data_IF_614933519082
#
_entry.id   IF_614933519082
#
_cell.length_a   1.000
_cell.length_b   1.000
_cell.length_c   1.000
_cell.angle_alpha   90.00
_cell.angle_beta   90.00
_cell.angle_gamma   90.00
#
_symmetry.space_group_name_H-M   'P 1'
#
loop_
_entity.id
_entity.type
_entity.pdbx_description
1 polymer ?
#
# COMPACT_ATOMS: atom_id res chain seq x y z
N UNK A 1 -11.02 21.30 13.31
CA UNK A 1 -10.43 19.96 12.60
C UNK A 1 -10.48 18.86 13.76
N UNK A 2 -11.40 17.76 13.64
CA UNK A 2 -11.76 16.66 14.94
C UNK A 2 -10.54 15.96 14.70
N UNK A 3 -9.93 15.28 16.24
CA UNK A 3 -9.01 14.38 16.39
C UNK A 3 -9.28 13.12 15.51
N UNK A 4 -10.38 12.69 14.81
CA UNK A 4 -10.27 11.70 13.73
C UNK A 4 -9.91 12.00 12.62
N UNK A 5 -9.93 13.03 11.74
CA UNK A 5 -9.02 13.27 10.82
C UNK A 5 -7.77 13.22 10.90
N UNK A 6 -7.18 13.99 11.76
CA UNK A 6 -5.09 13.95 11.61
C UNK A 6 -5.00 12.36 11.99
N UNK A 7 -5.98 11.48 12.65
CA UNK A 7 -5.66 10.14 12.28
C UNK A 7 -5.39 9.55 11.26
N UNK A 8 -6.87 9.74 10.49
CA UNK A 8 -6.35 8.67 9.02
C UNK A 8 -5.37 9.61 8.05
N UNK A 9 -5.05 10.74 8.31
CA UNK A 9 -3.72 11.79 7.81
C UNK A 9 -2.35 10.63 8.18
N UNK A 10 -2.23 10.85 9.50
CA UNK A 10 -0.99 9.70 10.24
C UNK A 10 -0.83 8.33 9.13
N UNK A 11 -2.04 7.93 9.52
CA UNK A 11 -2.18 6.31 8.87
C UNK A 11 -1.38 6.26 7.40
N UNK A 12 -1.72 7.46 6.78
CA UNK A 12 -2.32 7.33 5.16
C UNK A 12 -0.33 7.34 5.13
N UNK A 13 0.48 8.63 5.87
CA UNK A 13 1.70 8.42 6.03
C UNK A 13 2.72 6.89 6.11
N UNK A 14 1.81 6.56 7.04
CA UNK A 14 2.90 4.80 7.57
C UNK A 14 2.27 4.13 6.38
N UNK A 15 1.17 3.89 5.45
CA UNK A 15 0.63 3.38 4.77
C UNK A 15 1.62 3.43 2.97
N UNK A 16 1.85 5.08 3.16
CA UNK A 16 3.35 5.14 2.32
C UNK A 16 4.28 4.94 2.24
N UNK A 17 5.08 5.15 3.56
CA UNK A 17 6.26 4.45 4.23
C UNK A 17 6.53 2.52 4.15
N UNK A 18 5.81 2.11 4.35
CA UNK A 18 5.45 0.56 4.09
C UNK A 18 5.52 0.28 2.33
N UNK A 19 5.35 1.69 1.47
CA UNK A 19 5.02 0.94 0.47
C UNK A 19 6.18 1.17 -0.49
N UNK A 20 7.08 2.33 0.28
CA UNK A 20 8.43 3.46 -0.30
C UNK A 20 9.54 2.10 0.23
N UNK A 21 9.17 1.07 1.57
CA UNK A 21 9.94 0.46 2.15
C UNK A 21 10.36 -0.96 1.03
N UNK A 22 8.59 -1.74 0.01
CA UNK A 22 8.87 -1.90 -0.59
C UNK A 22 9.56 -2.28 -1.75
N UNK A 23 9.22 -1.12 -2.10
CA UNK A 23 10.30 -0.83 -3.46
C UNK A 23 11.66 -0.58 -3.26
N UNK A 24 12.16 0.17 -1.99
CA UNK A 24 13.15 -0.34 -1.78
C UNK A 24 14.21 -1.15 -1.44
N UNK A 25 12.99 -2.60 -0.91
CA UNK A 25 13.12 -3.69 -0.54
C UNK A 25 13.42 -4.49 -2.09
N UNK A 26 12.59 -4.31 -3.05
CA UNK A 26 13.08 -4.35 -4.53
C UNK A 26 13.98 -4.56 -4.72
N UNK A 27 14.66 -3.06 -4.82
CA UNK A 27 15.58 -2.72 -5.76
C UNK A 27 17.03 -2.92 -4.76
N UNK A 28 16.72 -3.34 -3.47
CA UNK A 28 18.04 -3.44 -3.19
C UNK A 28 18.45 -5.09 -3.61
N UNK A 29 17.08 -6.10 -3.38
CA UNK A 29 17.04 -7.42 -3.65
C UNK A 29 17.70 -7.83 -5.15
N UNK A 30 17.41 -7.13 -6.28
CA UNK A 30 18.00 -7.24 -7.15
C UNK A 30 19.48 -6.97 -7.81
N UNK A 31 19.65 -5.81 -6.80
CA UNK A 31 21.20 -4.82 -6.95
C UNK A 31 22.20 -6.33 -6.52
N UNK A 32 21.57 -6.90 -5.06
CA UNK A 32 22.36 -7.74 -4.40
C UNK A 32 22.35 -9.15 -4.71
N UNK A 33 21.38 -9.81 -5.81
CA UNK A 33 20.65 -10.31 -6.47
C UNK A 33 22.15 -10.84 -8.02
N UNK A 34 22.23 -9.47 -8.81
CA UNK A 34 23.38 -9.33 -9.81
C UNK A 34 24.93 -8.87 -8.82
N UNK A 35 25.09 -8.20 -7.86
CA UNK A 35 26.49 -8.51 -6.61
C UNK A 35 26.76 -10.00 -6.73
N UNK A 36 25.81 -10.95 -6.47
CA UNK A 36 26.25 -12.28 -5.83
C UNK A 36 26.93 -12.90 -7.39
N UNK A 37 25.63 -13.15 -8.15
CA UNK A 37 25.71 -13.77 -9.56
C UNK A 37 27.37 -13.24 -10.32
N UNK A 38 27.49 -12.04 -10.44
CA UNK A 38 28.41 -11.33 -11.13
C UNK A 38 29.77 -11.05 -10.24
N UNK A 39 29.91 -10.76 -9.46
CA UNK A 39 30.75 -10.83 -8.55
C UNK A 39 31.94 -11.54 -7.89
N UNK A 40 30.97 -12.51 -7.81
CA UNK A 40 31.98 -14.16 -7.68
C UNK A 40 32.61 -14.46 -9.22
N UNK A 41 32.04 -13.94 -10.09
CA UNK A 41 32.80 -14.63 -11.62
C UNK A 41 34.08 -14.05 -11.64
N UNK A 42 34.02 -12.57 -11.28
CA UNK A 42 34.57 -11.18 -11.80
C UNK A 42 36.05 -12.02 -10.56
N UNK A 43 35.64 -12.31 -9.63
CA UNK A 43 37.00 -12.52 -8.21
C UNK A 43 37.43 -13.69 -8.81
N UNK A 44 36.80 -15.10 -9.40
CA UNK A 44 37.48 -16.03 -9.52
C UNK A 44 38.49 -16.09 -10.82
N UNK A 45 37.81 -15.49 -11.94
CA UNK A 45 38.58 -14.86 -13.06
C UNK A 45 39.71 -14.65 -12.77
N UNK A 46 39.90 -13.74 -11.88
CA UNK A 46 41.26 -12.80 -11.19
C UNK A 46 42.40 -14.16 -10.87
N UNK A 47 41.63 -14.80 -10.26
CA UNK A 47 42.33 -16.10 -9.20
C UNK A 47 42.22 -17.22 -10.25
N UNK A 48 43.64 -17.11 -11.04
CA UNK A 48 44.00 -18.13 -11.92
C UNK A 48 44.09 -19.86 -11.19
N UNK A 49 42.74 -19.81 -10.73
CA UNK A 49 43.08 -21.55 -9.82
C UNK A 49 41.88 -22.35 -10.77
N UNK A 50 41.98 -23.19 -12.15
CA UNK A 50 41.01 -24.02 -12.95
C UNK A 50 41.21 -25.10 -12.07
N UNK A 51 40.42 -25.52 -10.64
CA UNK A 51 39.97 -26.49 -9.73
C UNK A 51 38.37 -26.88 -9.64
N UNK A 52 38.67 -28.15 -10.01
CA UNK A 52 37.45 -28.99 -9.72
C UNK A 52 36.03 -28.41 -9.00
N UNK A 53 36.86 -28.33 -7.62
CA UNK A 53 36.05 -27.49 -6.64
C UNK A 53 35.41 -25.84 -7.04
N UNK A 54 35.81 -25.67 -8.32
CA UNK A 54 35.07 -24.14 -8.44
C UNK A 54 33.70 -24.58 -9.29
N UNK A 55 33.44 -25.64 -9.94
CA UNK A 55 32.05 -26.17 -10.54
C UNK A 55 31.05 -26.13 -9.55
N UNK A 56 30.93 -27.04 -7.91
CA UNK A 56 30.87 -26.74 -6.88
C UNK A 56 29.78 -25.43 -6.57
N UNK A 57 31.24 -24.54 -6.47
CA UNK A 57 31.15 -23.18 -5.83
C UNK A 57 30.31 -22.57 -6.58
N UNK A 58 30.38 -22.64 -8.00
CA UNK A 58 29.24 -21.79 -8.91
C UNK A 58 28.11 -22.23 -8.80
N UNK A 59 27.76 -23.62 -8.33
CA UNK A 59 26.13 -24.09 -8.54
C UNK A 59 25.74 -23.66 -6.61
N UNK A 60 26.50 -23.47 -5.74
CA UNK A 60 26.11 -23.49 -4.72
C UNK A 60 26.03 -21.71 -4.52
N UNK A 61 26.59 -20.52 -5.30
CA UNK A 61 26.63 -19.13 -5.41
C UNK A 61 25.00 -19.20 -6.22
N UNK A 62 25.02 -19.69 -7.25
CA UNK A 62 23.65 -19.56 -8.28
C UNK A 62 22.96 -19.89 -7.36
N UNK A 63 22.38 -21.03 -7.02
CA UNK A 63 21.20 -21.54 -5.81
C UNK A 63 21.15 -20.22 -4.81
N UNK A 64 22.15 -19.48 -4.03
CA UNK A 64 22.58 -19.09 -2.93
C UNK A 64 21.74 -17.59 -3.44
N UNK A 65 21.95 -17.09 -4.88
CA UNK A 65 21.29 -15.94 -5.27
C UNK A 65 19.50 -16.15 -5.68
N UNK A 66 19.22 -16.97 -6.43
CA UNK A 66 17.95 -16.85 -6.09
C UNK A 66 17.53 -17.10 -4.67
N UNK A 67 17.70 -17.81 -3.68
CA UNK A 67 16.73 -17.91 -2.50
C UNK A 67 17.06 -16.32 -1.96
N UNK A 68 18.07 -15.75 -2.04
CA UNK A 68 18.65 -14.28 -1.33
C UNK A 68 17.31 -13.65 -2.50
N UNK A 69 17.54 -13.76 -3.49
CA UNK A 69 15.99 -12.95 -4.75
C UNK A 69 14.59 -13.06 -3.87
N UNK A 70 14.74 -14.80 -3.71
CA UNK A 70 12.94 -15.09 -3.70
C UNK A 70 13.10 -14.64 -1.93
N UNK A 71 13.45 -14.22 -1.06
CA UNK A 71 13.29 -13.81 0.19
C UNK A 71 13.25 -12.10 -0.11
N UNK A 72 13.99 -11.57 -0.47
CA UNK A 72 13.52 -10.07 -1.04
C UNK A 72 12.58 -9.47 -1.82
N UNK A 73 12.12 -11.16 -2.52
CA UNK A 73 10.42 -10.96 -3.50
C UNK A 73 9.09 -10.81 -2.55
N UNK A 74 9.32 -12.41 -1.63
CA UNK A 74 8.76 -12.33 -0.28
C UNK A 74 8.30 -11.19 0.44
N UNK A 75 9.65 -10.71 0.98
CA UNK A 75 9.56 -9.24 1.82
C UNK A 75 9.04 -7.81 0.97
N UNK A 76 9.06 -7.90 0.04
CA UNK A 76 8.60 -7.32 -0.67
C UNK A 76 7.07 -7.26 -0.80
N UNK A 77 6.76 -7.95 -0.87
CA UNK A 77 4.98 -8.49 -1.34
C UNK A 77 4.27 -8.16 0.11
N UNK A 78 5.23 -8.75 1.14
CA UNK A 78 4.60 -8.57 2.58
C UNK A 78 4.66 -7.01 3.14
N UNK A 79 5.35 -6.29 2.50
CA UNK A 79 5.35 -4.62 3.17
C UNK A 79 4.20 -3.59 1.85
N UNK A 80 4.73 -4.18 0.67
CA UNK A 80 2.83 -3.89 -0.18
C UNK A 80 1.96 -4.23 0.13
N UNK A 81 1.74 -5.51 0.42
CA UNK A 81 -0.04 -6.72 0.91
C UNK A 81 -0.31 -5.27 2.21
N UNK A 82 0.54 -5.01 3.20
CA UNK A 82 0.54 -4.30 4.57
C UNK A 82 -0.01 -2.83 4.11
N UNK A 83 0.67 -2.45 3.16
CA UNK A 83 0.38 -0.73 2.93
C UNK A 83 -0.96 -1.31 2.34
N UNK A 84 -1.19 -1.83 1.45
CA UNK A 84 -2.30 -2.13 0.85
C UNK A 84 -3.29 -2.29 1.83
N UNK A 85 -3.51 -3.33 2.63
CA UNK A 85 -4.08 -3.67 3.55
C UNK A 85 -4.46 -2.08 4.37
N UNK A 86 -3.73 -1.21 5.16
CA UNK A 86 -3.96 -0.10 5.42
C UNK A 86 -5.00 1.01 4.54
N UNK A 87 -4.84 0.80 3.58
CA UNK A 87 -5.62 1.77 2.48
C UNK A 87 -6.97 1.18 2.43
N UNK A 88 -7.27 0.30 2.15
CA UNK A 88 -8.59 -0.56 2.48
C UNK A 88 -9.30 -0.59 3.50
N UNK A 89 -8.62 -0.41 4.40
CA UNK A 89 -9.17 0.23 5.99
C UNK A 89 -9.83 1.42 6.07
N UNK A 90 -8.68 2.39 5.81
CA UNK A 90 -9.59 3.87 5.25
C UNK A 90 -10.58 3.72 4.41
N UNK A 91 -10.40 3.45 3.54
CA UNK A 91 -11.20 3.44 2.24
C UNK A 91 -13.04 3.17 3.17
N UNK A 92 -12.57 1.51 3.40
CA UNK A 92 -13.76 1.06 4.00
C UNK A 92 -14.63 2.59 5.24
N UNK A 93 -13.86 2.44 5.80
CA UNK A 93 -14.01 3.44 7.10
C UNK A 93 -14.79 4.20 6.65
N UNK A 94 -13.88 5.34 5.28
CA UNK A 94 -14.92 6.64 4.92
C UNK A 94 -15.94 6.58 3.70
N UNK A 95 -16.25 4.98 3.21
CA UNK A 95 -17.54 4.55 2.72
C UNK A 95 -18.51 4.44 3.95
N UNK A 96 -18.41 4.15 4.95
CA UNK A 96 -19.08 3.47 6.19
C UNK A 96 -19.61 5.05 6.53
N UNK A 97 -18.77 5.44 6.81
CA UNK A 97 -19.35 7.10 7.72
C UNK A 97 -19.72 7.85 6.57
N UNK A 98 -20.00 7.74 5.28
CA UNK A 98 -20.66 8.64 4.23
C UNK A 98 -22.01 7.52 3.65
N UNK A 99 -21.96 6.28 4.03
CA UNK A 99 -23.33 6.08 4.16
C UNK A 99 -24.20 6.25 5.13
N UNK A 100 -23.74 6.24 6.46
CA UNK A 100 -23.93 7.19 7.89
C UNK A 100 -25.08 8.23 7.53
N UNK A 101 -24.16 8.97 6.70
CA UNK A 101 -24.79 10.58 6.58
C UNK A 101 -25.51 10.45 5.60
N UNK A 102 -25.77 9.44 4.50
CA UNK A 102 -26.84 9.98 3.57
C UNK A 102 -28.16 9.32 4.00
N UNK A 103 -28.22 7.96 5.25
CA UNK A 103 -28.92 7.27 5.85
C UNK A 103 -30.09 8.38 6.73
N UNK A 104 -28.90 9.22 7.76
CA UNK A 104 -29.33 10.05 8.49
C UNK A 104 -29.91 11.15 7.59
N UNK A 105 -29.57 11.69 6.14
CA UNK A 105 -30.54 12.61 5.78
C UNK A 105 -31.49 11.94 4.85
N UNK A 106 -31.99 11.12 4.74
CA UNK A 106 -33.15 9.86 3.69
C UNK A 106 -33.87 9.92 5.06
N UNK A 107 -33.42 9.65 6.43
CA UNK A 107 -34.74 9.86 7.63
C UNK A 107 -35.46 10.84 8.23
N UNK A 108 -34.23 11.71 8.09
CA UNK A 108 -35.31 13.09 7.99
C UNK A 108 -36.01 13.38 7.00
N UNK A 109 -37.43 13.47 7.53
CA UNK A 109 -38.69 13.97 6.51
C UNK A 109 -38.37 15.08 6.26
N UNK A 110 -38.00 15.65 5.30
CA UNK A 110 -38.51 17.11 4.47
C UNK A 110 -39.68 17.86 5.05
N UNK A 111 -39.56 18.17 6.13
CA UNK A 111 -40.52 18.42 6.52
C UNK A 111 -40.69 20.39 5.98
N UNK A 112 -40.52 20.89 4.79
CA UNK A 112 -40.70 22.06 4.25
C UNK A 112 -42.46 21.79 4.08
N UNK A 113 -43.45 22.42 5.20
CA UNK A 113 -43.48 23.13 5.57
C UNK A 113 -43.43 24.51 4.05
N UNK A 114 -44.38 23.28 2.98
CA UNK A 114 -44.98 24.32 2.08
C UNK A 114 -45.94 25.41 3.00
N UNK A 115 -45.04 26.42 3.56
CA UNK A 115 -46.47 27.49 3.76
C UNK A 115 -47.61 27.38 3.09
N UNK A 116 -48.54 27.17 3.63
CA UNK A 116 -50.49 27.08 3.28
C UNK A 116 -50.77 28.94 3.12
N UNK A 117 -50.62 29.32 1.64
CA UNK A 117 -50.84 30.29 1.57
C UNK A 117 -52.19 30.44 1.30
N UNK A 118 -53.39 30.10 1.91
CA UNK A 118 -54.55 30.63 2.39
C UNK A 118 -55.15 32.12 1.76
N UNK A 119 -55.51 31.88 0.42
CA UNK A 119 -56.24 33.11 -0.45
C UNK A 119 -56.83 33.68 0.72
N UNK A 120 -56.62 35.29 1.38
CA UNK A 120 -57.46 35.84 2.45
C UNK A 120 -58.41 36.03 1.29
N UNK A 121 -59.64 35.73 1.67
CA UNK A 121 -60.99 36.34 0.74
C UNK A 121 -60.77 37.75 1.48
N UNK A 122 -61.05 38.42 0.60
CA UNK A 122 -61.42 40.10 1.38
C UNK A 122 -63.21 39.98 1.49
N UNK A 123 -63.65 40.58 2.66
CA UNK A 123 -64.94 41.13 2.49
C UNK A 123 -65.00 42.36 1.14
N UNK A 124 -65.98 42.38 0.28
CA UNK A 124 -66.40 43.15 -0.77
C UNK A 124 -67.64 44.05 0.53
N UNK A 125 -67.86 45.40 0.21
CA UNK A 125 -68.72 46.47 0.81
C UNK A 125 -70.04 46.45 0.24
#
# INVERSE_FOLDING_TARGET
MGKAERKYRSLRVIAWLFKLGAWISLISGFILFFAVLFGGKIFLHLMQGNSPYLQYMEFGQTAGAFLILAGFLLNTLILYAFSSTIHLFIDIEANTRKTAQLLESTSTPQTTSKKEETPRIAPSP
#
